data_IF_754870885003
#
_entry.id   IF_754870885003
#
_cell.length_a   1.000
_cell.length_b   1.000
_cell.length_c   1.000
_cell.angle_alpha   90.00
_cell.angle_beta   90.00
_cell.angle_gamma   90.00
#
_symmetry.space_group_name_H-M   'P 1'
#
loop_
_entity.id
_entity.type
_entity.pdbx_description
1 polymer ?
#
# COMPACT_ATOMS: atom_id res chain seq x y z
N UNK A 1 -12.58 -23.87 -34.95
CA UNK A 1 -12.05 -23.09 -33.53
C UNK A 1 -10.40 -22.31 -34.08
N UNK A 2 -10.24 -20.67 -34.11
CA UNK A 2 -9.23 -19.85 -34.45
C UNK A 2 -8.54 -19.97 -32.92
N UNK A 3 -7.28 -20.20 -33.53
CA UNK A 3 -5.98 -20.36 -32.77
C UNK A 3 -5.83 -18.55 -32.27
N UNK A 4 -5.98 -18.07 -31.52
CA UNK A 4 -5.34 -16.71 -31.30
C UNK A 4 -4.19 -16.34 -30.76
N UNK A 5 -2.99 -16.15 -31.68
CA UNK A 5 -1.64 -16.36 -31.49
C UNK A 5 -1.40 -15.18 -30.04
N UNK A 6 -0.48 -15.52 -29.03
CA UNK A 6 -0.20 -15.25 -27.57
C UNK A 6 0.60 -14.50 -28.30
N UNK A 7 0.77 -13.30 -29.13
CA UNK A 7 0.82 -11.85 -29.25
C UNK A 7 0.23 -10.76 -29.57
N UNK A 8 0.89 -9.95 -27.65
CA UNK A 8 0.01 -8.63 -27.52
C UNK A 8 -1.25 -8.20 -28.08
N UNK A 9 -2.67 -8.75 -27.56
CA UNK A 9 -3.56 -7.90 -27.81
C UNK A 9 -3.90 -7.16 -26.93
N UNK A 10 -3.55 -5.94 -27.09
CA UNK A 10 -3.63 -4.65 -26.02
C UNK A 10 -5.33 -4.55 -26.34
N UNK A 11 -6.35 -4.77 -25.57
CA UNK A 11 -7.72 -4.60 -25.96
C UNK A 11 -8.25 -3.39 -24.88
N UNK A 12 -9.18 -2.90 -25.31
CA UNK A 12 -10.21 -1.49 -24.95
C UNK A 12 -10.51 -1.61 -23.41
N UNK A 13 -9.41 -2.49 -22.58
CA UNK A 13 -9.69 -2.22 -21.03
C UNK A 13 -8.55 -1.62 -20.34
N UNK A 14 -7.64 -0.90 -21.26
CA UNK A 14 -6.03 -0.19 -20.60
C UNK A 14 -6.65 0.41 -19.31
N UNK A 15 -8.33 1.02 -19.47
CA UNK A 15 -8.54 2.03 -18.32
C UNK A 15 -8.97 1.63 -17.49
N UNK A 16 -9.55 0.22 -17.73
CA UNK A 16 -10.27 -0.56 -16.17
C UNK A 16 -9.80 -0.71 -15.01
N UNK A 17 -8.34 -0.63 -15.03
CA UNK A 17 -7.66 -0.71 -14.14
C UNK A 17 -7.23 -1.83 -13.60
N UNK A 18 -6.61 -2.02 -12.24
CA UNK A 18 -6.55 -3.80 -11.82
C UNK A 18 -8.26 -4.55 -11.81
N UNK A 19 -7.84 -5.65 -12.21
CA UNK A 19 -9.29 -6.79 -12.01
C UNK A 19 -9.65 -6.99 -10.78
N UNK A 20 -11.05 -6.47 -11.05
CA UNK A 20 -12.39 -6.54 -9.97
C UNK A 20 -12.88 -7.88 -10.18
N UNK A 21 -13.75 -8.47 -9.34
CA UNK A 21 -14.24 -9.85 -9.84
C UNK A 21 -15.34 -9.51 -10.62
N UNK A 22 -15.45 -10.57 -11.80
CA UNK A 22 -15.40 -10.09 -13.08
C UNK A 22 -17.05 -10.50 -12.90
N UNK A 23 -17.31 -8.98 -13.43
CA UNK A 23 -19.01 -8.65 -13.18
C UNK A 23 -20.03 -9.65 -14.40
N UNK A 24 -19.19 -10.39 -15.41
CA UNK A 24 -19.91 -10.78 -16.72
C UNK A 24 -19.05 -12.31 -16.78
N UNK A 25 -19.69 -13.43 -17.19
CA UNK A 25 -19.51 -14.84 -17.59
C UNK A 25 -18.42 -14.71 -18.80
N UNK A 26 -18.00 -13.81 -19.29
CA UNK A 26 -16.79 -13.86 -20.72
C UNK A 26 -15.70 -13.45 -20.50
N UNK A 27 -15.26 -12.69 -18.62
CA UNK A 27 -14.07 -12.13 -18.60
C UNK A 27 -13.07 -13.45 -19.09
N UNK A 28 -11.22 -12.57 -19.54
CA UNK A 28 -10.55 -13.42 -19.79
C UNK A 28 -10.15 -13.86 -18.34
N UNK A 29 -10.09 -15.42 -18.43
CA UNK A 29 -9.45 -15.64 -16.96
C UNK A 29 -8.08 -15.40 -16.50
N UNK A 30 -7.11 -15.38 -17.32
CA UNK A 30 -5.96 -15.00 -17.18
C UNK A 30 -5.48 -13.97 -16.20
N UNK A 31 -4.34 -13.39 -15.73
CA UNK A 31 -3.89 -12.47 -15.41
C UNK A 31 -2.67 -11.88 -16.60
N UNK A 32 -2.70 -10.35 -16.69
CA UNK A 32 -2.30 -9.89 -17.31
C UNK A 32 -1.32 -8.91 -17.01
N UNK A 33 0.04 -8.60 -17.09
CA UNK A 33 1.39 -7.82 -17.15
C UNK A 33 0.60 -5.84 -16.88
N UNK A 34 -0.22 -5.67 -17.58
CA UNK A 34 -0.69 -4.40 -17.97
C UNK A 34 -1.61 -4.35 -16.95
N UNK A 35 -2.27 -5.22 -16.16
CA UNK A 35 -3.30 -5.05 -15.16
C UNK A 35 -2.65 -4.77 -13.88
N UNK A 36 -1.18 -4.76 -13.69
CA UNK A 36 -0.85 -4.66 -12.47
C UNK A 36 -0.91 -5.49 -11.61
N UNK A 37 -1.41 -7.19 -11.71
CA UNK A 37 -1.56 -7.56 -10.20
C UNK A 37 -0.83 -7.91 -9.07
N UNK A 38 -1.79 -7.60 -8.53
CA UNK A 38 -1.18 -8.09 -6.81
C UNK A 38 -1.99 -9.24 -6.19
N UNK A 39 -1.02 -9.90 -5.71
CA UNK A 39 -1.08 -11.30 -5.13
C UNK A 39 -2.24 -11.71 -3.83
N UNK A 40 -3.06 -12.25 -3.77
CA UNK A 40 -3.79 -12.07 -2.62
C UNK A 40 -3.11 -11.98 -1.49
N UNK A 41 -3.90 -11.23 -0.85
CA UNK A 41 -3.05 -10.95 0.63
C UNK A 41 -3.75 -11.79 1.85
N UNK A 42 -3.56 -11.58 2.94
CA UNK A 42 -4.03 -12.42 3.96
C UNK A 42 -4.89 -11.55 4.43
N UNK A 43 -6.24 -12.43 4.68
CA UNK A 43 -7.56 -11.67 5.26
C UNK A 43 -7.97 -11.14 6.45
N UNK A 44 -6.54 -11.77 7.13
CA UNK A 44 -6.43 -11.98 9.29
C UNK A 44 -6.00 -10.91 9.68
N UNK A 45 -6.02 -10.21 8.96
CA UNK A 45 -5.50 -8.60 9.44
C UNK A 45 -6.34 -7.78 10.03
N UNK A 46 -6.87 -8.15 10.90
CA UNK A 46 -7.23 -7.70 12.44
C UNK A 46 -6.66 -7.05 13.23
N UNK A 47 -5.23 -7.14 13.79
CA UNK A 47 -4.28 -7.09 14.07
C UNK A 47 -3.26 -5.64 14.58
N UNK A 48 -3.16 -5.08 14.90
CA UNK A 48 -2.75 -3.75 14.29
C UNK A 48 -1.10 -3.99 14.55
N UNK A 49 -0.22 -3.62 13.56
CA UNK A 49 1.13 -3.65 13.71
C UNK A 49 1.88 -3.48 14.74
N UNK A 50 2.57 -4.41 15.77
CA UNK A 50 2.94 -3.85 17.03
C UNK A 50 3.92 -2.71 16.79
N UNK A 51 4.26 -2.54 18.43
CA UNK A 51 5.23 -1.39 18.71
C UNK A 51 7.01 -1.83 19.05
N UNK A 52 7.57 -1.36 17.77
CA UNK A 52 9.25 -1.72 17.82
C UNK A 52 9.94 -0.86 18.56
N UNK A 53 10.70 -1.27 19.71
CA UNK A 53 11.49 -1.32 20.76
C UNK A 53 12.91 -0.15 20.08
N UNK A 54 12.74 0.27 18.87
CA UNK A 54 14.19 0.56 18.52
C UNK A 54 13.77 2.25 17.50
N UNK A 55 14.83 2.95 16.89
CA UNK A 55 14.70 4.66 16.21
C UNK A 55 12.90 3.98 15.57
N UNK A 56 12.14 4.77 15.80
CA UNK A 56 10.56 5.13 15.23
C UNK A 56 11.26 6.15 14.12
N UNK A 57 10.36 5.99 13.22
CA UNK A 57 10.14 7.10 12.05
C UNK A 57 8.97 7.91 12.99
N UNK A 58 9.39 9.16 12.24
CA UNK A 58 8.47 10.34 12.83
C UNK A 58 7.08 10.36 12.35
N UNK A 59 6.09 11.04 12.84
CA UNK A 59 5.03 10.89 11.46
C UNK A 59 4.46 11.79 10.86
N UNK A 60 5.57 12.66 10.30
CA UNK A 60 5.64 13.51 9.06
C UNK A 60 6.37 12.24 8.10
N UNK A 61 7.12 11.61 8.61
CA UNK A 61 7.76 10.31 7.73
C UNK A 61 7.18 10.00 7.18
N UNK A 62 6.02 8.88 8.10
CA UNK A 62 4.87 7.82 7.57
C UNK A 62 3.77 8.28 7.29
N UNK A 63 3.81 9.57 7.60
CA UNK A 63 2.56 10.11 6.70
C UNK A 63 3.29 10.57 5.52
N UNK A 64 3.86 10.79 5.13
CA UNK A 64 4.33 11.39 3.82
C UNK A 64 5.03 10.02 3.40
N UNK A 65 5.36 9.16 3.81
CA UNK A 65 5.61 7.54 3.38
C UNK A 65 4.02 6.99 2.75
N UNK A 66 3.30 7.06 3.82
CA UNK A 66 1.66 6.68 3.26
C UNK A 66 1.29 7.40 1.90
N UNK A 67 1.31 8.65 1.61
CA UNK A 67 0.71 9.75 1.17
C UNK A 67 1.46 9.36 -0.09
N UNK A 68 2.67 9.69 -0.27
CA UNK A 68 3.58 8.77 -1.40
C UNK A 68 2.93 7.43 -2.10
N UNK A 69 3.05 7.07 -1.31
CA UNK A 69 2.25 5.41 -1.74
C UNK A 69 1.29 5.44 -2.49
N UNK A 70 0.06 6.39 -1.88
CA UNK A 70 -1.41 6.29 -2.12
C UNK A 70 -1.58 7.55 -3.05
N UNK A 71 -1.03 8.49 -3.62
CA UNK A 71 -1.02 9.88 -4.12
C UNK A 71 -0.58 9.40 -5.78
N UNK A 72 0.30 8.22 -6.24
CA UNK A 72 0.24 7.66 -7.55
C UNK A 72 -1.32 7.38 -8.06
N UNK A 73 -2.04 6.75 -7.63
CA UNK A 73 -3.99 6.80 -7.92
C UNK A 73 -4.00 8.02 -8.54
N UNK A 74 -4.49 7.42 -10.65
CA UNK A 74 -5.42 8.64 -11.06
C UNK A 74 -6.73 7.58 -11.38
N UNK A 75 -7.45 8.51 -11.08
CA UNK A 75 -8.72 8.32 -11.34
C UNK A 75 -9.24 7.69 -13.16
N UNK A 76 -8.78 8.71 -13.88
CA UNK A 76 -8.53 8.26 -15.17
C UNK A 76 -8.34 6.97 -15.58
N UNK A 77 -7.82 6.07 -15.26
CA UNK A 77 -7.07 4.55 -15.80
C UNK A 77 -7.62 3.99 -14.39
N UNK A 78 -7.51 4.49 -13.63
CA UNK A 78 -7.70 3.40 -12.61
C UNK A 78 -6.47 2.76 -11.70
N UNK A 79 -5.37 3.41 -12.50
CA UNK A 79 -3.61 2.84 -11.54
C UNK A 79 -3.36 3.30 -10.79
N UNK A 80 -2.24 2.71 -9.96
CA UNK A 80 -1.51 3.40 -9.05
C UNK A 80 -2.07 3.17 -7.82
N UNK A 81 -1.76 3.76 -6.65
CA UNK A 81 -2.51 3.39 -5.32
C UNK A 81 -1.24 3.10 -4.57
N UNK A 82 -1.72 2.58 -2.95
CA UNK A 82 -0.74 2.40 -2.05
C UNK A 82 -0.82 0.63 -2.22
N UNK A 83 -1.60 -0.04 -2.75
CA UNK A 83 -1.77 -1.31 -3.28
C UNK A 83 -1.19 -2.04 -3.93
N UNK A 84 -0.39 -3.30 -3.20
CA UNK A 84 0.52 -4.03 -3.58
C UNK A 84 1.97 -3.46 -3.11
N UNK A 85 2.11 -2.62 -2.45
CA UNK A 85 3.21 -2.05 -2.18
C UNK A 85 4.29 -1.31 -2.96
N UNK A 86 3.72 -0.53 -4.10
CA UNK A 86 4.40 -0.82 -5.09
C UNK A 86 5.77 0.50 -5.13
N UNK A 87 5.89 1.77 -4.01
CA UNK A 87 6.66 2.28 -3.74
C UNK A 87 8.20 1.75 -3.32
N UNK A 88 7.78 0.60 -2.87
CA UNK A 88 9.13 0.11 -2.39
C UNK A 88 9.47 -0.88 -3.94
N UNK A 89 9.16 -0.97 -4.68
CA UNK A 89 9.64 -1.57 -5.86
C UNK A 89 10.47 -0.25 -6.95
N UNK A 90 11.54 -0.47 -7.72
CA UNK A 90 11.42 0.40 -8.94
C UNK A 90 10.53 0.25 -9.93
N UNK A 91 10.47 2.01 -10.45
CA UNK A 91 10.76 2.64 -10.64
C UNK A 91 10.88 3.66 -8.91
N UNK A 92 9.57 3.47 -8.63
CA UNK A 92 8.87 4.09 -7.53
C UNK A 92 9.65 4.57 -6.10
N UNK A 93 10.72 3.68 -5.86
CA UNK A 93 11.83 3.56 -4.76
C UNK A 93 12.51 5.09 -5.07
N UNK A 94 13.09 5.37 -6.23
CA UNK A 94 13.90 5.72 -6.53
C UNK A 94 13.25 7.40 -7.10
N UNK A 95 12.00 7.49 -7.13
CA UNK A 95 11.87 8.79 -7.29
C UNK A 95 12.08 9.94 -6.22
N UNK A 96 12.16 10.97 -6.82
CA UNK A 96 12.71 12.09 -6.00
C UNK A 96 12.13 12.61 -4.88
N UNK A 97 11.07 12.47 -5.95
CA UNK A 97 9.36 13.21 -4.83
C UNK A 97 9.52 11.80 -3.81
N UNK A 98 9.67 10.72 -4.03
CA UNK A 98 9.41 10.04 -2.59
C UNK A 98 10.42 10.17 -1.20
N UNK A 99 11.40 11.06 -1.86
CA UNK A 99 12.50 10.93 -0.73
C UNK A 99 13.61 9.53 -0.18
N UNK A 100 14.26 9.37 -1.61
CA UNK A 100 14.76 7.78 -0.97
C UNK A 100 15.20 7.35 0.14
N UNK A 101 16.04 7.75 0.57
CA UNK A 101 16.38 8.26 1.63
C UNK A 101 15.92 7.87 2.79
N UNK A 102 15.15 8.55 2.96
CA UNK A 102 14.02 8.59 3.81
C UNK A 102 12.78 6.90 3.71
N UNK A 103 12.36 7.15 2.44
CA UNK A 103 11.86 6.24 2.18
C UNK A 103 12.30 4.35 2.73
N UNK A 104 13.60 4.41 2.29
CA UNK A 104 14.50 3.23 2.50
C UNK A 104 14.73 3.31 3.85
N UNK A 105 14.56 4.08 4.88
CA UNK A 105 14.51 3.81 6.33
C UNK A 105 13.67 3.62 6.82
N UNK A 106 12.52 3.98 6.67
CA UNK A 106 10.96 3.69 7.04
C UNK A 106 10.47 2.37 6.41
N UNK A 107 11.13 1.89 5.21
CA UNK A 107 10.55 0.59 4.82
C UNK A 107 11.12 -0.59 5.60
N UNK A 108 12.46 -0.75 5.58
CA UNK A 108 13.81 -1.02 6.53
C UNK A 108 13.00 -1.18 8.19
N UNK A 109 11.73 -0.51 8.72
CA UNK A 109 11.82 -0.48 9.89
C UNK A 109 9.93 -1.20 10.05
N UNK A 110 8.98 -1.27 9.16
CA UNK A 110 8.17 -1.27 8.50
C UNK A 110 7.83 -2.83 7.91
N UNK A 111 8.91 -3.22 7.14
CA UNK A 111 8.88 -4.87 6.26
C UNK A 111 9.19 -6.10 7.82
N UNK A 112 9.82 -5.86 8.46
CA UNK A 112 10.31 -6.27 9.56
C UNK A 112 8.69 -6.69 10.50
N UNK A 113 7.64 -5.96 10.64
CA UNK A 113 6.70 -5.69 11.60
C UNK A 113 5.51 -6.54 10.73
N UNK A 114 5.85 -5.88 8.98
CA UNK A 114 4.87 -6.68 8.06
C UNK A 114 4.97 -8.42 8.11
N UNK A 115 6.60 -8.68 8.65
CA UNK A 115 6.14 -10.01 8.63
C UNK A 115 6.13 -10.34 9.94
N UNK A 116 6.33 -10.48 11.24
CA UNK A 116 5.98 -10.24 12.34
C UNK A 116 4.49 -10.55 13.00
N UNK A 117 3.50 -9.87 12.18
CA UNK A 117 2.31 -9.41 12.24
C UNK A 117 1.39 -10.48 10.67
N UNK A 118 2.35 -11.02 10.10
CA UNK A 118 1.28 -11.51 9.08
C UNK A 118 0.51 -10.76 8.34
N UNK A 119 1.12 -9.66 8.39
CA UNK A 119 0.52 -8.47 7.33
C UNK A 119 0.84 -8.22 6.41
N UNK A 120 0.08 -7.72 5.09
CA UNK A 120 0.45 -7.44 3.93
C UNK A 120 1.39 -5.86 4.41
N UNK A 121 3.25 -5.60 3.52
CA UNK A 121 3.52 -3.91 3.89
C UNK A 121 2.79 -3.01 3.51
N UNK A 122 1.66 -3.32 2.27
CA UNK A 122 0.62 -2.48 1.80
C UNK A 122 -0.01 -1.81 2.80
N UNK A 123 -0.83 -2.54 4.30
CA UNK A 123 -1.31 -2.28 5.00
C UNK A 123 -0.72 -1.55 5.89
N UNK A 124 0.59 -2.02 6.62
CA UNK A 124 1.53 -1.57 7.30
C UNK A 124 1.97 -0.16 7.23
N UNK A 125 1.92 -0.06 5.86
CA UNK A 125 2.48 1.52 5.10
C UNK A 125 0.96 2.76 5.35
N UNK A 126 -0.74 1.91 5.51
CA UNK A 126 -1.26 2.70 5.80
C UNK A 126 -1.97 2.78 6.97
N UNK A 127 -1.42 1.65 7.99
CA UNK A 127 -1.92 1.64 9.04
C UNK A 127 -0.80 2.26 9.92
N UNK A 128 0.27 2.28 9.97
CA UNK A 128 1.25 3.31 10.89
C UNK A 128 1.12 4.71 10.69
N UNK A 129 -0.11 4.99 9.96
CA UNK A 129 0.30 6.59 10.15
C UNK A 129 -0.54 6.85 11.40
N UNK A 130 -1.91 5.84 10.93
CA UNK A 130 -3.16 6.04 12.43
C UNK A 130 -2.73 5.56 13.35
N UNK A 131 -1.83 5.24 13.65
CA UNK A 131 -1.73 4.39 14.77
C UNK A 131 -1.34 5.77 16.02
N UNK A 132 -0.16 6.96 15.97
CA UNK A 132 -0.49 7.77 16.29
C UNK A 132 -0.97 9.05 16.39
N UNK A 133 -1.89 8.88 15.38
CA UNK A 133 -2.98 9.97 15.96
C UNK A 133 -3.86 9.64 17.38
N UNK A 134 -4.19 8.18 17.50
CA UNK A 134 -5.19 7.57 18.78
C UNK A 134 -4.02 7.54 19.79
N UNK A 135 -2.86 7.71 19.78
CA UNK A 135 -2.23 7.68 20.89
C UNK A 135 -1.88 9.51 21.37
N UNK A 136 -1.87 10.00 20.12
CA UNK A 136 -2.07 11.59 20.28
C UNK A 136 -3.27 12.32 21.41
N UNK A 137 -4.30 11.96 20.84
CA UNK A 137 -5.82 11.99 21.35
C UNK A 137 -5.82 11.25 22.81
N UNK A 138 -5.15 10.19 23.05
CA UNK A 138 -5.27 9.51 24.45
C UNK A 138 -4.31 10.30 25.15
N UNK A 139 -3.71 10.69 24.82
CA UNK A 139 -2.78 11.77 24.98
C UNK A 139 -2.72 13.11 25.86
N UNK A 140 -3.71 13.66 24.86
CA UNK A 140 -4.40 14.96 25.14
C UNK A 140 -5.40 14.61 26.13
N UNK A 141 -6.20 13.70 26.04
CA UNK A 141 -7.26 13.78 26.52
C UNK A 141 -7.01 13.14 28.39
N UNK A 142 -6.25 12.59 28.44
CA UNK A 142 -5.27 12.15 29.58
C UNK A 142 -4.79 13.33 30.36
N UNK A 143 -4.05 14.53 29.48
CA UNK A 143 -3.68 15.21 30.22
C UNK A 143 -5.12 16.71 30.95
N UNK A 144 -5.86 16.39 29.65
CA UNK A 144 -7.61 17.06 30.14
C UNK A 144 -7.88 16.70 31.43
N UNK A 145 -7.75 15.33 31.66
CA UNK A 145 -8.45 14.75 32.87
C UNK A 145 -7.43 14.60 34.20
N UNK A 146 -6.61 14.87 34.51
CA UNK A 146 -5.89 15.66 35.40
C UNK A 146 -6.52 16.47 36.09
N UNK A 147 -6.77 16.27 36.97
CA UNK A 147 -7.54 17.06 38.71
C UNK A 147 -6.20 18.53 38.92
N UNK A 148 -6.00 19.55 38.97
CA UNK A 148 -5.36 20.50 39.63
C UNK A 148 -3.86 20.12 40.66
#
# INVERSE_FOLDING_TARGET
MAHVPRGVVQPPHRDMGPKAPPPRPRACLGDFIWQGPVPAGSTSTTERPGGHQGQRPSISEMVETAWASASTFRGSDMRGGANGARIRLAPQKDWAGNKPEQLSRVLSLLEPLAAAHGASVADTIVLARKRRHRDGERRVRALLRRPW
#
